data_IF_873739564926
#
_entry.id   IF_873739564926
#
_cell.length_a   1.000
_cell.length_b   1.000
_cell.length_c   1.000
_cell.angle_alpha   90.00
_cell.angle_beta   90.00
_cell.angle_gamma   90.00
#
_symmetry.space_group_name_H-M   'P 1'
#
loop_
_entity.id
_entity.type
_entity.pdbx_description
1 polymer ?
#
# COMPACT_ATOMS: atom_id res chain seq x y z
N UNK A 1 -11.24 13.86 -19.47
CA UNK A 1 -10.39 14.05 -18.45
C UNK A 1 -11.07 13.59 -16.76
N UNK A 2 -10.61 12.65 -16.30
CA UNK A 2 -11.09 12.49 -14.65
C UNK A 2 -9.86 12.80 -13.91
N UNK A 3 -10.43 13.57 -12.54
CA UNK A 3 -9.84 13.93 -11.63
C UNK A 3 -9.73 13.21 -10.29
N UNK A 4 -8.79 12.71 -9.34
CA UNK A 4 -9.11 12.45 -8.08
C UNK A 4 -7.95 13.35 -7.84
N UNK A 5 -8.75 13.26 -6.21
CA UNK A 5 -8.27 14.13 -5.12
C UNK A 5 -7.72 13.19 -3.69
N UNK A 6 -6.91 13.51 -3.40
CA UNK A 6 -6.44 12.57 -1.70
C UNK A 6 -5.69 13.35 -1.47
N UNK A 7 -6.47 14.07 -0.43
CA UNK A 7 -6.00 14.95 0.67
C UNK A 7 -4.82 14.69 1.69
N UNK A 8 -4.94 13.56 1.70
CA UNK A 8 -3.80 12.40 3.10
C UNK A 8 -3.32 11.54 2.03
N UNK A 9 -2.56 11.45 1.19
CA UNK A 9 -1.91 10.14 0.46
C UNK A 9 -1.22 9.56 1.56
N UNK A 10 -1.08 8.32 1.05
CA UNK A 10 0.49 7.39 1.77
C UNK A 10 1.22 6.72 0.69
N UNK A 11 2.14 6.62 1.64
CA UNK A 11 2.95 5.26 1.00
C UNK A 11 2.79 3.96 1.91
N UNK A 12 1.69 3.00 1.28
CA UNK A 12 1.18 1.84 2.04
C UNK A 12 2.54 0.61 1.52
N UNK A 13 3.29 0.33 3.09
CA UNK A 13 4.41 -0.72 3.23
C UNK A 13 3.65 -2.12 3.72
N UNK A 14 3.85 -2.54 2.65
CA UNK A 14 2.96 -4.23 2.93
C UNK A 14 4.47 -5.48 3.43
N UNK A 15 4.60 -5.86 4.71
CA UNK A 15 5.61 -6.79 4.56
C UNK A 15 5.01 -8.14 4.57
N UNK A 16 6.06 -8.87 3.63
CA UNK A 16 5.85 -10.56 3.86
C UNK A 16 6.42 -11.28 4.93
N UNK A 17 5.84 -11.89 6.31
CA UNK A 17 6.12 -12.33 7.23
C UNK A 17 6.14 -13.99 7.27
N UNK A 18 6.65 -14.63 7.60
CA UNK A 18 6.56 -16.18 7.32
C UNK A 18 5.22 -16.95 8.53
N UNK A 19 5.64 -15.87 9.61
CA UNK A 19 4.05 -16.04 10.39
C UNK A 19 3.98 -14.96 11.58
N UNK A 20 2.93 -14.75 12.36
CA UNK A 20 3.08 -13.82 12.98
C UNK A 20 3.27 -14.48 14.82
N UNK A 21 4.04 -13.80 15.64
CA UNK A 21 4.26 -14.18 16.66
C UNK A 21 4.70 -12.82 17.54
N UNK A 22 3.36 -12.73 18.75
CA UNK A 22 3.38 -11.91 19.33
C UNK A 22 4.37 -11.10 20.56
N UNK A 23 4.71 -10.15 20.90
CA UNK A 23 5.65 -9.94 21.73
C UNK A 23 7.09 -10.30 21.13
N UNK A 24 7.23 -10.64 19.91
CA UNK A 24 8.84 -10.96 19.57
C UNK A 24 9.33 -9.75 18.29
N UNK A 25 10.47 -9.71 17.91
CA UNK A 25 11.21 -9.14 16.77
C UNK A 25 10.30 -10.06 15.45
N UNK A 26 9.74 -9.38 14.72
CA UNK A 26 9.59 -10.15 12.77
C UNK A 26 10.39 -9.90 12.32
N UNK A 27 11.25 -10.63 11.49
CA UNK A 27 12.03 -10.10 10.13
C UNK A 27 11.03 -10.60 8.84
N UNK A 28 10.77 -9.48 8.08
CA UNK A 28 10.37 -9.68 6.82
C UNK A 28 11.13 -10.86 5.97
N UNK A 29 10.76 -11.18 4.97
CA UNK A 29 11.02 -12.24 4.18
C UNK A 29 11.02 -10.96 2.99
N UNK A 30 10.40 -10.29 2.57
CA UNK A 30 9.96 -9.38 1.53
C UNK A 30 9.20 -8.33 2.26
N UNK A 31 9.57 -7.10 1.55
CA UNK A 31 8.87 -5.48 1.33
C UNK A 31 8.53 -4.76 0.45
N UNK A 32 7.46 -4.52 0.39
CA UNK A 32 6.76 -3.59 -0.88
C UNK A 32 6.53 -1.93 -0.51
N UNK A 33 6.82 -1.41 -0.98
CA UNK A 33 5.82 0.31 -0.96
C UNK A 33 4.89 0.17 -2.14
N UNK A 34 3.94 0.73 -2.12
CA UNK A 34 2.64 1.27 -2.63
C UNK A 34 2.68 2.82 -3.07
N UNK A 35 2.46 3.15 -3.65
CA UNK A 35 1.35 4.73 -3.85
C UNK A 35 0.15 4.54 -3.46
N UNK A 36 -0.74 4.75 -2.04
CA UNK A 36 -1.54 4.82 -1.26
C UNK A 36 -2.40 5.69 -1.47
N UNK A 37 -4.12 5.61 -0.93
CA UNK A 37 -4.55 6.79 -0.96
C UNK A 37 -6.20 6.44 -1.99
N UNK A 38 -7.33 7.21 -1.35
CA UNK A 38 -8.25 6.55 -2.13
C UNK A 38 -8.24 7.19 -3.74
N UNK A 39 -8.11 8.35 -3.88
CA UNK A 39 -7.81 9.02 -5.24
C UNK A 39 -6.72 8.19 -5.96
N UNK A 40 -5.94 8.20 -5.33
CA UNK A 40 -4.46 7.45 -6.15
C UNK A 40 -5.31 5.48 -6.39
N UNK A 41 -6.25 5.23 -5.57
CA UNK A 41 -6.05 3.83 -6.03
C UNK A 41 -6.84 4.08 -7.25
N UNK A 42 -8.18 4.72 -6.93
CA UNK A 42 -9.11 4.79 -8.26
C UNK A 42 -8.33 5.34 -9.73
N UNK A 43 -7.55 6.06 -9.10
CA UNK A 43 -6.75 6.68 -10.84
C UNK A 43 -5.64 5.61 -11.27
N UNK A 44 -5.08 4.38 -10.63
CA UNK A 44 -4.37 3.40 -10.68
C UNK A 44 -5.75 2.34 -11.04
N UNK A 45 -6.60 1.74 -10.84
CA UNK A 45 -7.40 1.11 -11.16
C UNK A 45 -8.47 1.83 -12.65
N UNK A 46 -8.31 2.90 -12.43
CA UNK A 46 -9.05 3.51 -14.29
C UNK A 46 -7.73 3.07 -15.11
N UNK A 47 -6.48 3.76 -14.52
CA UNK A 47 -5.34 3.43 -15.42
C UNK A 47 -5.17 1.71 -16.19
N UNK A 48 -5.35 0.93 -15.06
CA UNK A 48 -5.16 -0.30 -15.82
C UNK A 48 -6.61 -0.94 -16.65
N UNK A 49 -7.82 -0.50 -16.43
CA UNK A 49 -8.65 -1.02 -17.50
C UNK A 49 -8.51 -0.42 -18.92
#
# INVERSE_FOLDING_TARGET
>A
MILTVTPNPSLDRTYELPGLTRGTVLRATADRVDPGGKGVNVSRAVAAA
#
